data_IF_247739790157
#
_entry.id   IF_247739790157
#
_cell.length_a   1.000
_cell.length_b   1.000
_cell.length_c   1.000
_cell.angle_alpha   90.00
_cell.angle_beta   90.00
_cell.angle_gamma   90.00
#
_symmetry.space_group_name_H-M   'P 1'
#
loop_
_entity.id
_entity.type
_entity.pdbx_description
1 polymer ?
#
# COMPACT_ATOMS: atom_id res chain seq x y z
N UNK A 1 20.20 -10.08 -10.77
CA UNK A 1 18.72 -9.88 -9.58
C UNK A 1 18.92 -11.69 -9.08
N UNK A 2 19.57 -11.56 -7.84
CA UNK A 2 19.05 -12.67 -6.79
C UNK A 2 17.97 -13.16 -6.30
N UNK A 3 16.79 -12.24 -6.32
CA UNK A 3 16.05 -12.19 -5.59
C UNK A 3 14.57 -11.83 -6.28
N UNK A 4 13.22 -12.42 -7.10
CA UNK A 4 12.27 -11.79 -7.75
C UNK A 4 10.93 -10.86 -6.95
N UNK A 5 11.62 -10.41 -6.01
CA UNK A 5 10.37 -9.17 -5.10
C UNK A 5 10.42 -7.75 -5.42
N UNK A 6 9.61 -7.32 -6.52
CA UNK A 6 9.90 -5.67 -6.47
C UNK A 6 10.41 -4.95 -5.55
N UNK A 7 10.13 -5.23 -4.11
CA UNK A 7 10.96 -3.98 -3.36
C UNK A 7 12.43 -4.36 -3.18
N UNK A 8 13.06 -4.83 -4.03
CA UNK A 8 14.53 -5.80 -3.93
C UNK A 8 15.18 -4.42 -4.88
N UNK A 9 16.26 -3.52 -4.59
CA UNK A 9 17.10 -3.13 -5.65
C UNK A 9 17.60 -3.91 -6.66
N UNK A 10 16.86 -3.43 -7.99
CA UNK A 10 17.04 -3.81 -9.24
C UNK A 10 16.33 -4.66 -9.88
N UNK A 11 15.09 -4.80 -9.03
CA UNK A 11 13.73 -5.84 -9.22
C UNK A 11 13.02 -5.03 -10.46
N UNK A 12 12.85 -3.62 -10.62
CA UNK A 12 12.16 -2.98 -11.39
C UNK A 12 12.92 -2.50 -12.84
N UNK A 13 14.13 -2.33 -12.62
CA UNK A 13 15.18 -1.97 -13.41
C UNK A 13 14.99 -1.94 -15.00
N UNK A 14 14.35 -3.02 -15.31
CA UNK A 14 13.90 -3.81 -17.01
C UNK A 14 13.00 -3.18 -17.23
N UNK A 15 11.82 -3.29 -16.22
CA UNK A 15 10.49 -2.77 -16.34
C UNK A 15 10.10 -0.84 -16.71
N UNK A 16 11.16 -0.38 -15.92
CA UNK A 16 11.66 1.37 -15.89
C UNK A 16 12.55 0.93 -17.04
N UNK A 17 13.38 0.57 -17.63
CA UNK A 17 14.19 1.14 -18.99
C UNK A 17 12.79 0.21 -20.49
N UNK A 18 12.00 -0.36 -20.28
CA UNK A 18 11.10 -0.74 -20.83
C UNK A 18 10.33 0.61 -21.37
N UNK A 19 9.64 1.19 -20.01
CA UNK A 19 8.37 1.91 -20.01
C UNK A 19 9.27 3.53 -20.29
N UNK A 20 10.27 3.89 -20.10
CA UNK A 20 10.96 4.71 -20.67
C UNK A 20 11.24 4.39 -22.55
N UNK A 21 11.80 4.02 -22.65
CA UNK A 21 12.04 3.46 -24.30
C UNK A 21 10.58 3.51 -24.64
N UNK A 22 9.33 3.21 -24.29
CA UNK A 22 7.86 3.18 -24.97
C UNK A 22 7.08 4.71 -24.45
N UNK A 23 7.64 5.39 -24.10
CA UNK A 23 7.30 6.88 -23.01
C UNK A 23 6.67 6.41 -22.46
N UNK A 24 5.62 4.90 -21.45
CA UNK A 24 4.71 4.65 -20.87
C UNK A 24 4.85 5.30 -19.62
N UNK A 25 3.58 5.64 -19.36
CA UNK A 25 3.23 6.41 -18.35
C UNK A 25 3.53 5.76 -16.75
N UNK A 26 3.28 4.01 -16.99
CA UNK A 26 3.36 3.13 -15.57
C UNK A 26 4.41 2.48 -16.13
N UNK A 27 5.35 1.91 -15.14
CA UNK A 27 6.01 0.51 -15.00
C UNK A 27 5.42 -0.08 -14.09
N UNK A 28 4.93 -1.34 -14.29
CA UNK A 28 4.11 -2.49 -13.21
C UNK A 28 5.22 -3.67 -13.07
N UNK A 29 4.94 -3.70 -11.92
CA UNK A 29 5.63 -5.38 -11.66
C UNK A 29 4.97 -6.00 -10.78
N UNK A 30 4.64 -7.74 -10.63
CA UNK A 30 4.26 -8.47 -9.68
C UNK A 30 5.15 -9.09 -9.24
N UNK A 31 5.20 -9.87 -8.11
CA UNK A 31 6.29 -10.90 -7.33
C UNK A 31 5.46 -12.52 -8.58
N UNK A 32 6.59 -13.36 -8.20
CA UNK A 32 6.49 -14.80 -8.92
C UNK A 32 4.81 -15.06 -8.68
N UNK A 33 4.55 -14.95 -7.68
CA UNK A 33 3.00 -15.87 -7.82
C UNK A 33 2.09 -14.48 -8.00
N UNK A 34 2.14 -13.48 -8.11
CA UNK A 34 1.32 -12.06 -8.36
C UNK A 34 0.18 -11.37 -7.49
N UNK A 35 1.58 -11.93 -6.00
CA UNK A 35 0.62 -11.16 -4.71
C UNK A 35 0.96 -10.11 -4.03
N UNK A 36 1.77 -9.48 -5.20
CA UNK A 36 2.44 -8.16 -4.58
C UNK A 36 2.11 -7.14 -6.21
N UNK A 37 1.97 -5.79 -5.65
CA UNK A 37 2.20 -5.26 -6.79
C UNK A 37 3.21 -3.47 -6.93
N UNK A 38 3.93 -3.69 -7.70
CA UNK A 38 4.60 -2.64 -7.74
C UNK A 38 4.54 -1.70 -9.14
N UNK A 39 4.37 -0.40 -8.55
CA UNK A 39 4.43 0.52 -9.93
C UNK A 39 5.47 1.85 -9.41
N UNK A 40 6.38 1.94 -10.72
CA UNK A 40 7.07 3.64 -11.09
C UNK A 40 5.90 4.00 -12.02
N UNK A 41 6.23 5.46 -11.46
CA UNK A 41 5.36 6.40 -12.50
C UNK A 41 6.60 7.58 -13.15
N UNK A 42 6.04 7.44 -14.37
CA UNK A 42 7.00 8.85 -15.00
C UNK A 42 6.38 10.36 -14.05
N UNK A 43 7.40 10.89 -13.90
CA UNK A 43 7.78 12.32 -14.11
C UNK A 43 7.68 13.52 -14.66
N UNK A 44 7.34 14.39 -14.27
CA UNK A 44 7.06 15.80 -15.66
C UNK A 44 8.48 15.37 -16.17
N UNK A 45 9.91 15.99 -14.97
CA UNK A 45 10.89 15.44 -15.55
C UNK A 45 11.25 14.57 -16.90
N UNK A 46 10.15 13.37 -17.02
CA UNK A 46 10.22 12.11 -18.00
C UNK A 46 11.45 10.82 -17.10
N UNK A 47 11.67 10.98 -15.77
CA UNK A 47 12.35 10.34 -14.99
C UNK A 47 11.14 9.45 -14.25
N UNK A 48 11.08 8.37 -13.76
CA UNK A 48 10.18 7.29 -13.20
C UNK A 48 10.72 6.95 -11.72
N UNK A 49 9.65 7.83 -10.89
CA UNK A 49 9.82 7.43 -9.41
C UNK A 49 9.11 6.42 -9.13
N UNK A 50 9.61 5.51 -7.89
CA UNK A 50 8.93 4.04 -7.34
C UNK A 50 7.60 4.71 -6.23
N UNK A 51 6.66 4.61 -6.74
CA UNK A 51 5.56 4.89 -5.52
C UNK A 51 6.06 4.00 -4.29
N UNK A 52 5.84 4.12 -2.71
CA UNK A 52 5.57 2.99 -1.99
C UNK A 52 3.88 1.99 -1.42
N UNK A 53 4.23 1.19 -0.95
CA UNK A 53 2.88 0.16 -0.75
C UNK A 53 1.75 1.44 -0.49
N UNK A 54 2.06 2.46 0.44
CA UNK A 54 1.48 3.06 1.46
C UNK A 54 0.72 4.17 0.31
N UNK A 55 1.57 4.56 -0.51
CA UNK A 55 1.20 5.55 -1.34
C UNK A 55 0.06 4.99 -2.76
N UNK A 56 0.53 3.98 -2.86
CA UNK A 56 0.01 3.23 -3.93
C UNK A 56 -1.80 2.68 -3.30
N UNK A 57 -1.48 1.99 -1.66
CA UNK A 57 -2.77 1.91 -0.95
C UNK A 57 -3.38 2.79 -1.23
N UNK A 58 -3.25 3.91 -0.70
CA UNK A 58 -3.99 5.22 -0.55
C UNK A 58 -4.29 5.55 -1.63
N UNK A 59 -3.70 5.77 -2.84
CA UNK A 59 -4.48 6.34 -4.43
C UNK A 59 -5.13 5.21 -4.27
N UNK A 60 -5.21 3.70 -4.13
CA UNK A 60 -6.57 2.61 -4.41
C UNK A 60 -7.41 2.98 -3.54
N UNK A 61 -7.24 3.15 -2.24
CA UNK A 61 -8.26 3.46 -0.95
C UNK A 61 -9.49 4.30 -1.54
N UNK A 62 -8.59 5.54 -1.51
CA UNK A 62 -8.99 7.06 -2.37
C UNK A 62 -10.02 6.93 -3.53
N UNK A 63 -9.47 6.15 -4.36
CA UNK A 63 -9.92 5.85 -5.36
C UNK A 63 -11.33 4.64 -5.58
N UNK A 64 -10.99 3.51 -4.98
CA UNK A 64 -12.24 3.18 -4.67
C UNK A 64 -13.34 3.35 -4.34
N UNK A 65 -13.29 4.04 -2.76
CA UNK A 65 -14.51 4.88 -2.09
C UNK A 65 -14.85 6.17 -3.01
N UNK A 66 -14.51 6.61 -4.01
CA UNK A 66 -15.13 7.35 -5.08
C UNK A 66 -16.31 6.60 -5.83
N UNK A 67 -16.00 5.84 -6.08
CA UNK A 67 -16.97 4.78 -7.01
C UNK A 67 -17.86 4.15 -6.31
N UNK A 68 -18.19 4.12 -5.04
CA UNK A 68 -19.61 3.37 -4.42
C UNK A 68 -19.68 4.61 -3.39
N UNK A 69 -20.93 4.38 -3.09
CA UNK A 69 -21.77 5.21 -1.35
C UNK A 69 -20.99 4.90 -0.64
N UNK A 70 -19.49 5.83 -0.09
CA UNK A 70 -18.97 5.56 1.01
C UNK A 70 -19.55 5.20 2.43
N UNK A 71 -20.67 5.71 2.36
CA UNK A 71 -21.36 5.60 4.17
C UNK A 71 -21.42 3.76 4.46
N UNK A 72 -21.56 3.09 2.88
CA UNK A 72 -21.49 1.76 3.11
C UNK A 72 -20.19 0.65 2.69
N UNK A 73 -19.24 1.56 2.41
CA UNK A 73 -18.45 1.03 2.02
C UNK A 73 -17.15 0.74 3.33
N UNK A 74 -16.47 -0.52 3.39
CA UNK A 74 -15.54 -0.50 3.94
C UNK A 74 -14.66 -0.55 3.61
N UNK A 75 -13.14 -0.29 4.27
CA UNK A 75 -11.81 -0.38 3.92
C UNK A 75 -11.07 -0.52 5.02
N UNK A 76 -9.44 -1.49 5.20
CA UNK A 76 -8.63 -1.57 6.08
C UNK A 76 -7.24 -1.45 5.06
N UNK A 77 -6.47 -1.55 6.66
CA UNK A 77 -5.12 -1.82 6.40
C UNK A 77 -4.40 -2.33 7.51
N UNK A 78 -3.07 -2.76 7.63
CA UNK A 78 -2.19 -3.19 9.20
C UNK A 78 -2.10 -2.05 9.73
N UNK A 79 -1.53 -2.72 10.95
CA UNK A 79 -0.86 -1.74 12.40
C UNK A 79 0.32 -1.02 11.52
N UNK A 80 1.29 -1.37 10.70
CA UNK A 80 2.44 -0.69 10.42
C UNK A 80 2.43 -0.06 9.12
N UNK A 81 0.93 0.27 7.83
CA UNK A 81 0.88 0.50 7.15
C UNK A 81 0.17 2.23 7.44
N UNK A 82 0.40 2.94 6.72
CA UNK A 82 -0.23 4.22 6.72
C UNK A 82 -1.47 4.76 7.05
N UNK A 83 -1.57 5.50 8.33
CA UNK A 83 -2.85 5.57 8.90
C UNK A 83 -3.48 7.08 7.79
N UNK A 84 -3.06 7.24 6.87
CA UNK A 84 -3.48 8.20 5.95
C UNK A 84 -4.93 7.23 5.40
N UNK A 85 -4.94 6.30 5.37
CA UNK A 85 -6.39 5.56 4.59
C UNK A 85 -7.37 5.85 5.95
N UNK A 86 -7.34 5.77 6.76
CA UNK A 86 -8.03 5.55 7.90
C UNK A 86 -8.45 7.63 8.24
N UNK A 87 -7.97 7.95 7.57
CA UNK A 87 -8.46 9.36 7.74
C UNK A 87 -8.93 10.03 6.19
N UNK A 88 -8.62 9.47 5.11
CA UNK A 88 -9.53 9.41 4.08
C UNK A 88 -11.10 8.67 4.29
N UNK A 89 -11.01 7.44 4.84
CA UNK A 89 -12.05 6.84 4.83
C UNK A 89 -13.26 7.48 6.09
N UNK A 90 -12.66 8.12 7.26
CA UNK A 90 -13.21 9.26 7.66
C UNK A 90 -14.02 10.82 7.00
N UNK A 91 -13.29 10.92 6.68
CA UNK A 91 -13.26 12.17 5.96
C UNK A 91 -14.72 11.87 4.61
N UNK A 92 -14.99 10.93 4.76
CA UNK A 92 -16.32 10.61 3.37
C UNK A 92 -17.16 9.74 4.20
N UNK A 93 -16.87 9.33 5.78
CA UNK A 93 -17.95 8.72 6.23
C UNK A 93 -17.80 7.35 6.05
N UNK A 94 -16.83 6.54 5.50
CA UNK A 94 -16.39 5.12 5.35
C UNK A 94 -16.08 4.50 6.42
N UNK A 95 -16.22 2.97 6.87
CA UNK A 95 -15.97 1.98 7.71
C UNK A 95 -14.66 1.98 7.53
N UNK A 96 -13.91 2.24 8.58
CA UNK A 96 -12.09 1.77 8.71
C UNK A 96 -12.39 0.15 9.44
N UNK A 97 -11.20 -0.47 9.34
CA UNK A 97 -10.55 -1.39 10.72
C UNK A 97 -8.70 -1.47 10.26
N UNK A 98 -8.57 -2.03 11.13
CA UNK A 98 -7.21 -2.18 11.20
C UNK A 98 -7.17 -3.54 12.03
N UNK A 99 -6.09 -4.32 11.59
CA UNK A 99 -5.64 -5.29 12.08
C UNK A 99 -4.36 -5.38 12.39
N UNK A 100 -3.59 -6.43 13.23
CA UNK A 100 -2.34 -6.52 13.03
C UNK A 100 -1.57 -7.40 11.58
N UNK A 101 -0.08 -7.21 11.68
CA UNK A 101 0.56 -7.60 10.39
C UNK A 101 0.32 -8.86 9.97
N UNK A 102 0.01 -8.85 8.66
CA UNK A 102 -0.59 -10.83 8.18
C UNK A 102 -1.67 -10.79 7.43
N UNK A 103 -1.78 -10.91 6.11
CA UNK A 103 -2.90 -10.28 5.10
C UNK A 103 -4.25 -11.36 5.52
N UNK A 104 -4.23 -12.37 6.56
CA UNK A 104 -4.77 -13.00 6.87
C UNK A 104 -5.87 -12.94 7.92
N UNK A 105 -5.33 -11.83 8.78
CA UNK A 105 -6.15 -11.14 9.65
C UNK A 105 -7.03 -10.09 9.48
N UNK A 106 -6.31 -9.25 8.23
CA UNK A 106 -7.02 -8.03 7.20
C UNK A 106 -8.20 -9.31 6.46
N UNK A 107 -8.23 -10.30 6.14
CA UNK A 107 -9.03 -10.79 5.02
C UNK A 107 -9.97 -11.11 5.93
N UNK A 108 -9.73 -11.86 6.90
CA UNK A 108 -10.81 -12.89 8.01
C UNK A 108 -11.81 -11.72 8.46
N UNK A 109 -11.10 -10.22 9.15
CA UNK A 109 -11.76 -9.35 9.25
C UNK A 109 -12.76 -8.98 8.53
N UNK A 110 -12.39 -8.54 7.19
CA UNK A 110 -13.28 -7.98 6.42
C UNK A 110 -14.53 -9.31 5.92
N UNK A 111 -14.15 -10.26 5.71
CA UNK A 111 -14.88 -11.64 5.91
C UNK A 111 -15.92 -11.97 6.39
N UNK A 112 -15.86 -11.24 7.65
CA UNK A 112 -16.71 -11.71 9.23
C UNK A 112 -17.52 -10.25 9.18
N UNK A 113 -16.91 -9.27 9.37
CA UNK A 113 -17.18 -7.76 8.79
C UNK A 113 -18.45 -7.17 7.55
N UNK A 114 -18.04 -7.58 6.54
CA UNK A 114 -18.88 -7.53 5.62
C UNK A 114 -19.96 -8.11 5.14
N UNK A 115 -21.31 -7.22 4.91
CA UNK A 115 -22.53 -7.15 4.38
C UNK A 115 -22.80 -6.80 2.74
N UNK A 116 -24.17 -7.12 2.73
CA UNK A 116 -24.97 -6.36 1.36
C UNK A 116 -24.86 -5.17 1.74
N UNK A 117 -25.11 -4.76 2.65
CA UNK A 117 -25.08 -3.01 3.06
C UNK A 117 -23.74 -2.44 3.86
N UNK A 118 -22.48 -3.47 4.00
CA UNK A 118 -21.70 -2.71 4.34
C UNK A 118 -20.80 -3.60 2.95
N UNK A 119 -20.50 -3.58 2.14
CA UNK A 119 -19.63 -3.83 1.31
C UNK A 119 -18.14 -3.92 1.78
N UNK A 120 -17.30 -4.90 1.64
CA UNK A 120 -16.06 -4.78 1.45
C UNK A 120 -15.82 -4.20 0.24
N UNK A 121 -14.53 -3.36 -0.09
CA UNK A 121 -13.91 -2.44 -1.01
C UNK A 121 -12.55 -2.63 -1.48
N UNK A 122 -11.65 -2.32 -0.03
CA UNK A 122 -10.50 -2.27 -0.58
C UNK A 122 -9.56 -2.60 0.67
N UNK A 123 -8.52 -3.25 0.92
CA UNK A 123 -7.34 -3.18 2.34
C UNK A 123 -5.71 -3.81 1.99
N UNK A 124 -4.93 -3.18 2.66
CA UNK A 124 -3.24 -3.25 1.98
C UNK A 124 -2.08 -3.35 3.27
N UNK A 125 -1.73 -4.03 3.11
CA UNK A 125 -0.42 -4.06 3.42
C UNK A 125 0.40 -2.95 2.77
N UNK A 126 1.49 -1.97 3.81
CA UNK A 126 2.42 -1.30 2.98
C UNK A 126 3.80 -2.24 2.10
N UNK A 127 3.81 -3.37 2.73
CA UNK A 127 4.48 -4.19 1.68
C UNK A 127 4.12 -4.77 0.45
N UNK A 128 3.21 -3.96 -0.03
CA UNK A 128 2.85 -4.03 -2.10
C UNK A 128 1.32 -5.00 -1.53
N UNK A 129 1.11 -5.36 -0.51
CA UNK A 129 0.52 -6.10 -0.75
C UNK A 129 -1.45 -5.56 -0.48
N UNK A 130 -2.62 -6.07 -1.72
CA UNK A 130 -3.21 -5.24 -2.18
C UNK A 130 -4.56 -6.44 -2.10
N UNK A 131 -5.39 -6.23 -1.44
CA UNK A 131 -6.93 -6.76 -2.25
C UNK A 131 -8.00 -5.93 -2.37
N UNK A 132 -8.63 -5.87 -4.00
CA UNK A 132 -9.77 -5.21 -4.42
C UNK A 132 -10.74 -5.83 -4.69
N UNK A 133 -11.82 -5.06 -3.65
CA UNK A 133 -13.11 -6.62 -3.48
C UNK A 133 -13.39 -7.56 -2.80
N UNK A 134 -14.32 -8.28 -2.67
CA UNK A 134 -14.50 -9.80 -2.23
C UNK A 134 -14.19 -10.64 -3.65
N UNK A 135 -13.52 -10.49 -4.58
CA UNK A 135 -13.34 -11.83 -5.67
C UNK A 135 -12.58 -12.46 -4.83
N UNK A 136 -11.38 -12.27 -4.27
CA UNK A 136 -10.27 -12.91 -3.64
C UNK A 136 -9.95 -12.35 -2.54
N UNK A 137 -9.92 -13.53 -1.75
CA UNK A 137 -9.67 -12.84 0.31
C UNK A 137 -7.76 -13.37 0.16
N UNK A 138 -7.15 -12.91 -0.54
CA UNK A 138 -5.94 -12.78 -0.88
C UNK A 138 -5.43 -11.79 -1.38
N UNK A 139 -4.09 -11.46 -1.23
CA UNK A 139 -3.21 -10.26 -2.21
C UNK A 139 -3.60 -10.86 -3.84
N UNK A 140 -3.85 -9.66 -4.48
CA UNK A 140 -4.10 -9.90 -5.66
C UNK A 140 -3.56 -8.49 -6.45
N UNK A 141 -2.55 -9.00 -6.84
CA UNK A 141 -1.52 -7.49 -7.45
C UNK A 141 -2.09 -7.48 -8.91
N UNK A 142 -2.85 -8.44 -9.40
CA UNK A 142 -3.35 -8.13 -10.76
C UNK A 142 -4.84 -7.13 -10.93
N UNK A 143 -5.22 -7.67 -10.00
CA UNK A 143 -6.55 -6.74 -9.68
C UNK A 143 -6.16 -5.37 -9.21
N UNK A 144 -5.07 -5.19 -8.12
CA UNK A 144 -4.31 -3.95 -7.75
C UNK A 144 -3.76 -3.17 -8.87
N UNK A 145 -3.07 -4.00 -9.96
CA UNK A 145 -3.15 -2.99 -11.24
C UNK A 145 -3.51 -3.00 -12.45
N UNK A 146 -4.70 -3.47 -12.68
CA UNK A 146 -5.67 -3.15 -12.94
C UNK A 146 -6.29 -2.07 -12.75
N UNK A 147 -6.49 -2.13 -11.21
CA UNK A 147 -7.37 -0.71 -10.78
C UNK A 147 -6.76 0.69 -10.93
N UNK A 148 -5.11 0.50 -10.83
CA UNK A 148 -4.78 1.49 -10.94
C UNK A 148 -4.02 1.75 -12.15
N UNK A 149 -4.46 0.90 -13.01
CA UNK A 149 -3.85 1.44 -14.61
C UNK A 149 -5.20 1.88 -14.94
N UNK A 150 -6.42 1.70 -14.38
CA UNK A 150 -7.69 2.87 -14.89
C UNK A 150 -7.99 4.11 -14.08
N UNK A 151 -7.48 4.32 -12.47
CA UNK A 151 -7.17 5.42 -12.32
C UNK A 151 -6.18 6.43 -12.70
N UNK A 152 -4.99 6.05 -13.31
CA UNK A 152 -3.82 6.72 -14.00
C UNK A 152 -4.81 7.39 -15.63
N UNK A 153 -5.69 6.27 -16.49
CA UNK A 153 -5.99 6.73 -17.33
C UNK A 153 -6.94 8.01 -16.97
N UNK A 154 -7.92 7.87 -16.12
CA UNK A 154 -8.84 8.96 -15.67
C UNK A 154 -8.17 9.92 -14.95
N UNK A 155 -7.26 10.12 -14.52
CA UNK A 155 -6.15 11.25 -13.78
C UNK A 155 -6.18 11.79 -15.88
N UNK A 156 -5.54 10.80 -16.19
CA UNK A 156 -4.67 11.66 -17.56
C UNK A 156 -5.97 12.52 -18.28
N UNK A 157 -7.00 11.47 -18.47
CA UNK A 157 -8.40 11.75 -19.30
C UNK A 157 -8.74 13.61 -18.71
N UNK A 158 -8.57 13.75 -17.32
CA UNK A 158 -8.94 15.03 -16.85
C UNK A 158 -7.73 16.11 -16.71
N UNK A 159 -6.64 15.65 -17.51
CA UNK A 159 -5.20 16.38 -17.55
C UNK A 159 -4.43 16.51 -16.41
N UNK A 160 -4.46 14.87 -15.19
CA UNK A 160 -3.87 15.38 -14.12
C UNK A 160 -2.65 13.63 -14.03
N UNK A 161 -2.00 14.32 -13.08
CA UNK A 161 -0.82 12.67 -13.21
C UNK A 161 -1.37 12.15 -11.73
N UNK A 162 -0.81 10.73 -11.64
CA UNK A 162 -0.86 10.47 -10.42
C UNK A 162 -0.61 11.14 -9.21
N UNK A 163 0.99 11.68 -9.58
CA UNK A 163 1.61 12.92 -8.57
C UNK A 163 0.71 14.02 -8.20
N UNK A 164 -0.42 14.76 -9.53
CA UNK A 164 -1.21 15.56 -8.72
C UNK A 164 -1.92 15.10 -8.08
N UNK A 165 -2.75 13.74 -8.19
CA UNK A 165 -3.44 12.90 -7.12
C UNK A 165 -2.73 13.08 -6.09
N UNK A 166 -1.44 12.55 -5.78
CA UNK A 166 -1.04 11.95 -4.45
C UNK A 166 -0.79 13.02 -3.59
N UNK A 167 -0.31 14.84 -4.28
CA UNK A 167 -0.31 15.58 -4.10
C UNK A 167 -1.73 16.47 -2.95
N UNK A 168 -2.66 16.38 -4.46
CA UNK A 168 -3.85 16.32 -3.56
C UNK A 168 -4.49 16.24 -2.04
N UNK A 169 -4.51 14.64 -2.23
CA UNK A 169 -4.44 13.77 -0.51
C UNK A 169 -3.81 14.25 0.39
N UNK A 170 -2.99 14.67 0.13
CA UNK A 170 -1.52 15.26 1.12
C UNK A 170 -2.69 16.39 1.79
N UNK A 171 -2.49 17.48 1.04
CA UNK A 171 -3.43 18.75 1.10
C UNK A 171 -4.84 18.64 1.83
N UNK A 172 -5.32 17.69 1.58
CA UNK A 172 -6.40 17.05 2.20
C UNK A 172 -6.51 16.62 3.31
N UNK A 173 -5.51 16.13 3.92
CA UNK A 173 -5.72 14.79 5.13
C UNK A 173 -4.66 15.02 5.49
N UNK A 174 -3.29 15.52 5.28
CA UNK A 174 -2.09 15.86 5.87
C UNK A 174 -1.11 14.96 5.36
N UNK A 175 0.12 15.56 5.46
CA UNK A 175 1.29 14.80 4.93
C UNK A 175 1.98 12.73 5.53
N UNK A 176 1.83 11.86 5.22
CA UNK A 176 1.95 10.86 5.49
C UNK A 176 3.46 10.44 5.36
N UNK A 177 4.50 10.25 5.73
CA UNK A 177 6.18 9.73 5.05
C UNK A 177 6.48 8.76 6.08
N UNK A 178 6.40 7.41 4.99
CA UNK A 178 6.63 5.94 5.74
C UNK A 178 7.99 5.64 5.27
N UNK A 179 8.67 4.77 5.75
CA UNK A 179 10.04 4.37 5.54
C UNK A 179 10.75 2.70 6.51
N UNK A 180 10.32 1.89 5.48
CA UNK A 180 10.87 0.17 5.89
C UNK A 180 12.41 0.56 6.33
N UNK A 181 13.19 -0.05 7.10
CA UNK A 181 14.09 -0.32 7.18
C UNK A 181 14.26 -2.05 8.13
N UNK A 182 14.75 -2.54 6.80
CA UNK A 182 14.88 -4.30 6.83
C UNK A 182 16.55 -4.52 7.07
N UNK A 183 16.36 -5.44 8.20
CA UNK A 183 18.00 -5.52 8.80
C UNK A 183 18.19 -7.15 8.73
N UNK A 184 18.54 -6.97 7.80
CA UNK A 184 19.10 -9.03 8.04
C UNK A 184 20.03 -9.01 8.96
N UNK A 185 20.07 -9.96 9.63
CA UNK A 185 21.02 -10.59 10.85
C UNK A 185 21.78 -11.71 10.07
N UNK A 186 23.10 -11.30 10.32
CA UNK A 186 23.69 -12.38 10.22
C UNK A 186 24.53 -14.01 10.69
N UNK A 187 24.46 -15.02 9.99
CA UNK A 187 24.71 -15.84 10.87
C UNK A 187 25.57 -15.99 12.07
N UNK A 188 24.94 -16.74 13.07
CA UNK A 188 25.64 -16.15 14.73
C UNK A 188 25.67 -14.77 15.61
N UNK A 189 24.58 -14.06 14.53
CA UNK A 189 23.85 -12.79 15.24
C UNK A 189 23.29 -13.27 16.80
N UNK A 190 23.14 -12.18 17.94
CA UNK A 190 23.18 -12.78 19.21
C UNK A 190 21.10 -12.74 19.18
N UNK A 191 20.66 -13.29 19.78
CA UNK A 191 18.79 -13.81 19.45
C UNK A 191 18.32 -12.00 19.48
N UNK A 192 17.61 -11.73 18.39
CA UNK A 192 16.74 -10.14 18.15
C UNK A 192 16.38 -9.77 19.50
N UNK A 193 15.78 -10.56 20.12
CA UNK A 193 14.61 -10.82 21.58
C UNK A 193 16.03 -9.55 22.96
N UNK A 194 16.94 -9.91 22.89
CA UNK A 194 18.27 -9.43 23.46
C UNK A 194 18.29 -8.04 23.35
N UNK A 195 18.45 -7.13 21.90
CA UNK A 195 18.42 -6.15 21.27
C UNK A 195 16.84 -5.58 21.66
N UNK A 196 15.71 -5.71 21.63
CA UNK A 196 14.56 -5.30 21.37
C UNK A 196 14.48 -5.13 22.83
N UNK A 197 14.75 -5.92 24.39
CA UNK A 197 14.55 -5.57 25.41
C UNK A 197 14.76 -4.33 26.07
N UNK A 198 15.67 -3.51 26.00
CA UNK A 198 16.00 -2.56 26.36
C UNK A 198 14.67 -0.82 25.50
N UNK A 199 14.61 -1.36 24.19
CA UNK A 199 13.39 -0.77 23.43
C UNK A 199 12.22 -0.68 23.92
N UNK A 200 12.30 -1.92 24.33
CA UNK A 200 10.40 -2.51 24.80
C UNK A 200 10.26 -2.02 26.55
N UNK A 201 11.67 -1.60 27.30
CA UNK A 201 11.64 -1.22 28.68
C UNK A 201 11.51 0.47 28.72
N UNK A 202 12.24 1.10 27.95
CA UNK A 202 12.16 2.53 27.99
C UNK A 202 11.95 3.14 26.33
N UNK A 203 10.77 3.05 26.05
CA UNK A 203 9.97 3.57 25.15
C UNK A 203 11.08 4.84 24.89
N UNK A 204 11.53 5.35 23.45
CA UNK A 204 12.14 6.06 22.97
C UNK A 204 11.41 7.62 22.92
N UNK A 205 11.35 8.76 23.31
CA UNK A 205 10.54 10.08 24.06
C UNK A 205 10.08 10.24 22.75
N UNK A 206 10.70 10.09 21.73
CA UNK A 206 10.25 10.51 20.00
C UNK A 206 9.37 9.61 18.89
N UNK A 207 9.29 8.25 19.53
CA UNK A 207 9.42 6.96 19.20
C UNK A 207 7.93 6.51 19.44
N UNK A 208 6.60 6.62 18.90
CA UNK A 208 5.85 5.26 19.00
C UNK A 208 6.21 4.39 18.38
N UNK A 209 6.14 3.22 19.29
CA UNK A 209 6.19 1.81 19.37
C UNK A 209 4.95 1.28 19.53
N UNK A 210 4.60 0.24 17.74
CA UNK A 210 3.35 -0.33 17.98
C UNK A 210 4.37 -1.73 18.35
N UNK A 211 4.37 -2.23 19.34
CA UNK A 211 5.16 -4.16 19.71
C UNK A 211 3.81 -4.40 19.81
N UNK A 212 3.23 -5.29 19.10
CA UNK A 212 1.82 -6.23 19.91
C UNK A 212 2.90 -6.96 21.25
N UNK A 213 2.23 -6.90 21.97
CA UNK A 213 2.23 -7.96 23.34
C UNK A 213 1.49 -9.41 22.52
N UNK A 214 2.52 -10.34 22.52
CA UNK A 214 2.91 -11.72 22.35
C UNK A 214 2.34 -12.27 23.35
#
# INVERSE_FOLDING_TARGET
>A
MNFPNPEEPGAMDMVIAEAKAHNATLACANDPDADRFAVAVRTEEGEYKMLTGDQVGVLLGHYLLSRVTPSEAMVGTTIVSSSLLEKIAKSVDANYFQTLTGFKWLTNVAMEKQTEQQPFIFAYEEALGYTVGSTVWDKDGLSALVAFAQLTSELAASGKTVWDRIEAIYREHGLYLNAQRSIALQPGSPPIGDACVPIRRVPLPDVRWFAPMI
#
